data_IF_314204864964
#
_entry.id   IF_314204864964
#
_cell.length_a   1.000
_cell.length_b   1.000
_cell.length_c   1.000
_cell.angle_alpha   90.00
_cell.angle_beta   90.00
_cell.angle_gamma   90.00
#
_symmetry.space_group_name_H-M   'P 1'
#
loop_
_entity.id
_entity.type
_entity.pdbx_description
1 polymer ?
#
# COMPACT_ATOMS: atom_id res chain seq x y z
N UNK A 1 -41.29 42.28 -40.80
CA UNK A 1 -41.09 42.72 -39.60
C UNK A 1 -42.12 41.64 -38.49
N UNK A 2 -41.56 40.83 -37.50
CA UNK A 2 -42.05 39.85 -36.65
C UNK A 2 -42.48 40.81 -35.46
N UNK A 3 -43.97 40.46 -35.49
CA UNK A 3 -44.84 41.85 -34.40
C UNK A 3 -44.28 41.48 -32.87
N UNK A 4 -44.34 42.31 -32.18
CA UNK A 4 -44.20 42.42 -30.90
C UNK A 4 -44.61 41.20 -30.01
N UNK A 5 -46.06 41.17 -30.57
CA UNK A 5 -46.83 40.01 -29.97
C UNK A 5 -46.31 38.60 -29.91
N UNK A 6 -45.80 38.03 -31.40
CA UNK A 6 -45.38 36.92 -31.72
C UNK A 6 -43.59 37.27 -31.03
N UNK A 7 -42.97 37.97 -30.55
CA UNK A 7 -41.83 37.78 -30.07
C UNK A 7 -42.18 37.08 -28.05
N UNK A 8 -43.26 37.76 -27.81
CA UNK A 8 -43.64 37.59 -26.35
C UNK A 8 -44.37 35.99 -26.38
N UNK A 9 -44.89 35.60 -27.33
CA UNK A 9 -45.60 34.41 -27.60
C UNK A 9 -44.13 33.08 -27.49
N UNK A 10 -43.11 33.47 -28.72
CA UNK A 10 -42.19 32.90 -28.57
C UNK A 10 -41.09 32.39 -27.34
N UNK A 11 -40.86 33.44 -26.99
CA UNK A 11 -40.71 33.59 -25.66
C UNK A 11 -40.98 32.90 -24.18
N UNK A 12 -42.40 32.84 -24.49
CA UNK A 12 -43.39 31.97 -23.51
C UNK A 12 -42.99 30.95 -23.92
N UNK A 13 -43.08 30.07 -24.94
CA UNK A 13 -43.05 28.80 -25.64
C UNK A 13 -41.53 27.95 -25.38
N UNK A 14 -40.30 29.13 -25.59
CA UNK A 14 -39.00 28.58 -25.22
C UNK A 14 -39.05 28.56 -23.89
N UNK A 15 -39.25 29.57 -23.15
CA UNK A 15 -39.20 29.21 -21.21
C UNK A 15 -40.18 27.26 -21.04
N UNK A 16 -41.52 27.02 -21.83
CA UNK A 16 -41.81 26.00 -21.59
C UNK A 16 -40.97 24.90 -21.59
N UNK A 17 -40.80 25.11 -23.28
CA UNK A 17 -39.89 23.63 -23.44
C UNK A 17 -38.63 23.89 -22.79
N UNK A 18 -37.87 24.51 -22.62
CA UNK A 18 -36.97 24.41 -21.31
C UNK A 18 -37.35 24.34 -19.99
N UNK A 19 -38.28 24.27 -19.30
CA UNK A 19 -39.20 23.65 -18.22
C UNK A 19 -38.83 22.03 -18.52
N UNK A 20 -39.25 21.60 -19.88
CA UNK A 20 -40.18 20.00 -19.97
C UNK A 20 -38.38 19.23 -20.44
N UNK A 21 -37.55 20.30 -21.13
CA UNK A 21 -36.30 19.78 -21.20
C UNK A 21 -35.64 19.52 -19.89
N UNK A 22 -35.69 20.50 -19.43
CA UNK A 22 -35.11 20.10 -17.21
C UNK A 22 -35.45 18.74 -16.27
N UNK A 23 -37.04 18.85 -16.77
CA UNK A 23 -37.96 17.97 -16.14
C UNK A 23 -37.42 16.26 -17.21
N UNK A 24 -37.08 16.49 -18.09
CA UNK A 24 -36.53 15.47 -18.73
C UNK A 24 -35.36 15.20 -18.48
N UNK A 25 -34.13 15.90 -18.83
CA UNK A 25 -32.90 15.64 -17.99
C UNK A 25 -32.74 14.91 -16.60
N UNK A 26 -33.14 15.82 -15.60
CA UNK A 26 -33.68 15.23 -14.22
C UNK A 26 -34.07 14.06 -13.95
N UNK A 27 -35.15 13.58 -14.91
CA UNK A 27 -35.68 12.41 -14.40
C UNK A 27 -35.14 10.99 -15.81
N UNK A 28 -34.48 11.88 -16.02
CA UNK A 28 -33.43 10.72 -17.10
C UNK A 28 -32.50 9.53 -16.40
N UNK A 29 -32.47 8.39 -16.41
CA UNK A 29 -31.45 7.22 -15.98
C UNK A 29 -30.45 7.30 -15.72
N UNK A 30 -29.82 8.42 -17.00
CA UNK A 30 -28.51 8.99 -16.79
C UNK A 30 -27.63 9.57 -15.57
N UNK A 31 -28.94 10.39 -15.17
CA UNK A 31 -28.89 11.11 -14.26
C UNK A 31 -28.66 10.43 -12.70
N UNK A 32 -29.61 9.82 -12.33
CA UNK A 32 -29.69 8.77 -11.62
C UNK A 32 -28.32 7.83 -11.89
N UNK A 33 -27.91 7.16 -12.82
CA UNK A 33 -27.32 6.16 -13.03
C UNK A 33 -25.21 6.80 -12.40
N UNK A 34 -25.69 7.68 -13.50
CA UNK A 34 -24.37 9.02 -13.09
C UNK A 34 -24.08 9.38 -11.23
N UNK A 35 -24.83 9.66 -11.06
CA UNK A 35 -25.05 9.42 -9.24
C UNK A 35 -24.33 8.72 -8.74
N UNK A 36 -25.27 7.03 -8.98
CA UNK A 36 -24.44 5.94 -8.15
C UNK A 36 -23.37 5.82 -8.63
N UNK A 37 -22.77 6.30 -10.17
CA UNK A 37 -21.26 6.01 -10.19
C UNK A 37 -20.39 6.41 -9.78
N UNK A 38 -21.07 7.77 -9.53
CA UNK A 38 -20.01 8.97 -8.76
C UNK A 38 -19.85 8.40 -7.50
N UNK A 39 -20.69 8.11 -6.16
CA UNK A 39 -20.75 7.52 -5.54
C UNK A 39 -19.66 6.22 -5.44
N UNK A 40 -20.12 5.42 -6.04
CA UNK A 40 -19.04 3.94 -6.29
C UNK A 40 -17.68 4.37 -6.35
N UNK A 41 -17.63 5.62 -7.57
CA UNK A 41 -16.41 6.09 -7.39
C UNK A 41 -15.43 6.54 -6.81
N UNK A 42 -15.84 6.92 -5.66
CA UNK A 42 -15.30 7.76 -4.42
C UNK A 42 -15.25 6.49 -3.58
N UNK A 43 -15.77 5.37 -3.62
CA UNK A 43 -15.49 4.61 -2.23
C UNK A 43 -14.52 3.54 -3.03
N UNK A 44 -14.58 3.17 -4.32
CA UNK A 44 -13.17 2.13 -4.68
C UNK A 44 -12.04 2.87 -5.01
N UNK A 45 -12.18 4.06 -5.03
CA UNK A 45 -10.72 4.86 -4.95
C UNK A 45 -10.47 5.23 -3.83
N UNK A 46 -10.89 4.98 -2.45
CA UNK A 46 -10.98 4.77 -0.76
C UNK A 46 -10.19 3.34 -0.79
N UNK A 47 -10.70 2.35 -1.38
CA UNK A 47 -10.40 0.92 -1.16
C UNK A 47 -8.88 0.92 -1.63
N UNK A 48 -9.07 1.28 -3.11
CA UNK A 48 -7.24 1.55 -3.58
C UNK A 48 -6.60 1.91 -3.16
N UNK A 49 -6.76 3.31 -2.14
CA UNK A 49 -6.16 4.06 -1.52
C UNK A 49 -5.42 2.89 0.05
N UNK A 50 -6.27 2.38 0.56
CA UNK A 50 -6.38 1.38 2.02
C UNK A 50 -5.49 0.26 1.54
N UNK A 51 -5.80 -0.09 0.46
CA UNK A 51 -4.84 -1.41 -0.35
C UNK A 51 -3.06 -0.50 -0.38
N UNK A 52 -3.33 0.66 -1.19
CA UNK A 52 -1.90 1.03 -1.47
C UNK A 52 -0.76 1.15 0.16
N UNK A 53 -1.88 1.97 1.23
CA UNK A 53 -1.83 2.06 2.42
C UNK A 53 -0.67 0.46 3.15
N UNK A 54 -1.74 -0.35 3.16
CA UNK A 54 -1.52 -1.64 3.70
C UNK A 54 -0.44 -2.44 2.99
N UNK A 55 -0.13 -2.11 1.92
CA UNK A 55 1.12 -2.88 1.05
C UNK A 55 2.33 -1.91 1.51
N UNK A 56 1.93 -0.66 1.60
CA UNK A 56 3.46 0.15 2.37
C UNK A 56 3.70 -0.93 3.57
N UNK A 57 3.06 -0.79 4.51
CA UNK A 57 3.22 -1.24 6.23
C UNK A 57 3.63 -2.70 6.07
N UNK A 58 2.95 -3.35 4.85
CA UNK A 58 4.05 -4.73 5.11
C UNK A 58 5.32 -4.52 4.09
N UNK A 59 5.67 -3.42 3.57
CA UNK A 59 7.08 -3.98 2.91
C UNK A 59 7.86 -3.05 4.02
N UNK A 60 7.20 -2.05 4.65
CA UNK A 60 8.29 -1.71 5.91
C UNK A 60 8.17 -2.82 7.38
N UNK A 61 7.50 -3.81 7.42
CA UNK A 61 7.43 -4.79 8.14
C UNK A 61 8.82 -5.84 8.03
N UNK A 62 8.84 -5.82 6.47
CA UNK A 62 9.67 -6.68 5.80
C UNK A 62 11.32 -6.24 6.06
N UNK A 63 11.20 -4.54 6.13
CA UNK A 63 12.87 -4.05 6.21
C UNK A 63 13.11 -4.29 7.66
N UNK A 64 12.09 -4.02 8.96
CA UNK A 64 12.25 -3.95 10.18
C UNK A 64 12.35 -5.36 10.34
N UNK A 65 12.42 -6.65 9.75
CA UNK A 65 12.31 -8.12 10.29
C UNK A 65 14.15 -8.19 9.54
N UNK A 66 14.44 -7.64 8.32
CA UNK A 66 16.30 -7.75 7.70
C UNK A 66 16.74 -6.83 8.56
N UNK A 67 16.57 -5.87 9.06
CA UNK A 67 17.53 -4.73 9.77
C UNK A 67 17.67 -5.57 11.02
N UNK A 68 16.34 -6.26 11.63
CA UNK A 68 16.44 -6.89 13.38
C UNK A 68 17.19 -8.40 13.00
N UNK A 69 17.11 -9.01 11.54
CA UNK A 69 18.24 -10.07 11.30
C UNK A 69 19.65 -9.50 11.36
N UNK A 70 19.95 -8.54 10.67
CA UNK A 70 21.12 -8.52 10.67
C UNK A 70 21.92 -7.80 11.74
N UNK A 71 21.03 -7.36 13.01
CA UNK A 71 21.55 -7.24 14.08
C UNK A 71 21.36 -8.39 15.24
N UNK A 72 20.46 -9.59 14.98
CA UNK A 72 20.86 -10.93 15.17
C UNK A 72 22.22 -11.61 15.42
N UNK A 73 22.58 -11.75 13.31
CA UNK A 73 23.58 -12.15 13.25
C UNK A 73 24.67 -11.60 13.41
N UNK A 74 24.97 -10.44 13.21
CA UNK A 74 25.76 -9.49 14.54
C UNK A 74 26.16 -9.93 15.56
N UNK A 75 25.20 -9.94 16.32
CA UNK A 75 25.05 -10.60 17.95
C UNK A 75 25.20 -11.99 18.20
N UNK A 76 24.65 -12.81 17.14
CA UNK A 76 25.22 -14.47 17.39
C UNK A 76 26.42 -14.18 17.04
N UNK A 77 27.48 -14.07 15.93
CA UNK A 77 28.92 -14.14 15.37
C UNK A 77 29.65 -13.29 16.46
N UNK A 78 29.03 -12.15 16.90
CA UNK A 78 30.00 -11.79 18.26
C UNK A 78 30.32 -12.99 19.74
N UNK A 79 29.08 -13.19 19.92
CA UNK A 79 28.95 -14.18 20.91
C UNK A 79 29.52 -15.13 20.35
N UNK A 80 29.55 -15.95 19.49
CA UNK A 80 30.25 -17.23 19.23
C UNK A 80 31.87 -16.62 19.18
N UNK A 81 32.56 -15.99 18.31
CA UNK A 81 33.75 -15.52 18.74
C UNK A 81 34.17 -15.52 20.24
N UNK A 82 33.56 -14.82 20.65
CA UNK A 82 34.11 -14.53 22.54
C UNK A 82 33.59 -16.12 23.45
N UNK A 83 32.92 -16.61 22.98
CA UNK A 83 33.02 -18.11 23.76
C UNK A 83 33.88 -18.74 23.38
N UNK A 84 34.56 -18.75 22.07
CA UNK A 84 35.71 -19.52 20.77
C UNK A 84 37.07 -18.98 21.23
N UNK A 85 36.91 -17.82 21.37
CA UNK A 85 38.19 -17.04 20.93
C UNK A 85 39.02 -16.15 22.02
N UNK A 86 38.01 -16.01 23.16
CA UNK A 86 38.18 -15.20 24.18
C UNK A 86 39.39 -15.46 24.81
N UNK A 87 40.22 -16.96 24.95
CA UNK A 87 41.52 -17.36 25.53
C UNK A 87 42.25 -17.22 24.13
N UNK A 88 42.46 -16.33 23.33
CA UNK A 88 43.83 -15.90 22.37
C UNK A 88 44.24 -14.84 22.77
N UNK A 89 43.08 -14.21 23.74
CA UNK A 89 43.93 -12.98 24.37
C UNK A 89 45.25 -13.47 25.52
N UNK A 90 46.29 -12.66 24.86
CA UNK A 90 47.52 -12.75 25.75
C UNK A 90 47.40 -12.60 27.48
N UNK A 91 47.10 -13.58 28.43
CA UNK A 91 46.75 -13.34 29.57
C UNK A 91 45.51 -13.28 30.33
N UNK A 92 44.71 -14.06 29.54
CA UNK A 92 43.33 -14.68 29.76
C UNK A 92 43.09 -15.68 29.29
N UNK A 93 43.03 -16.65 30.53
CA UNK A 93 43.29 -17.99 30.43
C UNK A 93 41.39 -18.23 30.50
N UNK A 94 41.03 -19.66 30.56
CA UNK A 94 39.33 -20.18 30.49
C UNK A 94 38.77 -19.40 31.29
N UNK A 95 39.28 -19.82 32.71
CA UNK A 95 38.84 -19.23 34.42
C UNK A 95 38.34 -17.67 33.95
N UNK A 96 39.44 -16.49 33.83
CA UNK A 96 39.21 -14.93 33.13
C UNK A 96 37.85 -14.84 32.32
N UNK A 97 38.46 -15.68 31.61
CA UNK A 97 37.25 -15.84 30.16
C UNK A 97 36.13 -16.29 30.86
N UNK A 98 35.73 -17.03 31.28
CA UNK A 98 34.68 -17.43 31.61
C UNK A 98 33.60 -15.91 32.99
N UNK A 99 34.38 -15.64 33.23
CA UNK A 99 34.34 -14.46 34.18
C UNK A 99 33.79 -13.15 33.18
N UNK A 100 34.26 -12.97 32.23
CA UNK A 100 33.83 -12.21 31.30
C UNK A 100 33.06 -12.49 30.94
N UNK A 101 32.80 -12.93 30.11
CA UNK A 101 31.50 -13.92 29.16
C UNK A 101 29.98 -13.69 30.08
N UNK A 102 30.67 -14.06 31.55
CA UNK A 102 29.51 -14.08 32.54
C UNK A 102 28.97 -12.29 33.41
N UNK A 103 30.02 -11.95 33.15
CA UNK A 103 29.83 -10.73 34.10
C UNK A 103 30.31 -9.38 33.18
N UNK A 104 30.78 -8.95 32.32
CA UNK A 104 30.95 -8.02 31.42
C UNK A 104 30.56 -8.09 29.77
N UNK A 105 30.10 -8.99 29.45
CA UNK A 105 29.70 -9.73 27.99
C UNK A 105 28.46 -9.26 28.25
N UNK A 106 27.33 -8.37 27.69
CA UNK A 106 26.15 -8.18 27.52
C UNK A 106 25.16 -8.71 26.04
N UNK A 107 25.82 -8.42 24.93
CA UNK A 107 25.95 -8.61 23.75
C UNK A 107 26.76 -8.12 22.52
N UNK A 108 27.65 -7.30 22.81
CA UNK A 108 28.68 -6.95 21.99
C UNK A 108 30.20 -7.12 22.20
N UNK A 109 31.00 -6.99 21.47
CA UNK A 109 32.42 -7.47 21.62
C UNK A 109 32.71 -5.95 22.34
N UNK A 110 32.27 -4.78 21.90
CA UNK A 110 32.47 -3.44 22.30
C UNK A 110 32.33 -3.34 24.19
N UNK A 111 31.19 -4.33 24.75
CA UNK A 111 31.25 -4.28 26.09
C UNK A 111 32.64 -4.57 26.88
N UNK A 112 33.42 -5.33 25.97
CA UNK A 112 34.99 -6.08 27.00
C UNK A 112 35.45 -4.79 27.09
N UNK A 113 35.69 -3.63 26.76
CA UNK A 113 36.35 -2.76 27.05
C UNK A 113 35.99 -2.14 28.64
N UNK A 114 35.42 -2.50 28.90
CA UNK A 114 35.04 -2.19 30.42
C UNK A 114 35.72 -3.43 30.99
N UNK A 115 36.06 -4.23 30.69
CA UNK A 115 36.78 -5.84 31.60
C UNK A 115 38.09 -4.84 32.56
N UNK A 116 38.37 -3.82 32.93
CA UNK A 116 38.55 -3.49 33.99
C UNK A 116 37.95 -3.70 35.23
N UNK A 117 37.04 -3.56 34.98
CA UNK A 117 36.21 -3.47 35.78
C UNK A 117 35.70 -5.08 36.97
N UNK A 118 36.41 -6.11 36.16
CA UNK A 118 36.92 -7.12 36.92
C UNK A 118 38.27 -7.74 37.65
N UNK A 119 38.26 -8.24 39.08
CA UNK A 119 39.08 -8.81 39.51
C UNK A 119 40.05 -9.40 38.44
N UNK A 120 41.75 -9.26 38.50
CA UNK A 120 42.26 -9.96 37.47
C UNK A 120 42.67 -9.03 36.41
N UNK A 121 41.96 -7.95 35.65
CA UNK A 121 41.96 -7.70 34.77
C UNK A 121 42.89 -6.23 35.23
N UNK A 122 44.18 -5.53 35.28
CA UNK A 122 45.02 -4.95 35.32
C UNK A 122 45.42 -4.32 33.94
N UNK A 123 46.19 -3.15 33.73
CA UNK A 123 46.00 -2.46 32.39
C UNK A 123 46.57 -2.86 31.19
N UNK A 124 47.98 -3.69 31.49
CA UNK A 124 48.30 -4.46 30.84
C UNK A 124 47.43 -5.23 29.60
N UNK A 125 46.17 -6.41 30.92
CA UNK A 125 45.45 -7.14 30.63
C UNK A 125 44.48 -6.53 29.58
N UNK A 126 43.97 -5.40 30.11
CA UNK A 126 42.74 -4.09 29.48
C UNK A 126 43.40 -4.16 27.66
N UNK A 127 44.43 -3.89 27.79
CA UNK A 127 45.13 -3.42 26.35
C UNK A 127 45.16 -4.24 25.26
N UNK A 128 45.55 -5.46 25.98
CA UNK A 128 44.92 -6.56 25.01
C UNK A 128 43.89 -7.23 24.92
N UNK A 129 42.76 -6.86 25.61
CA UNK A 129 41.71 -7.02 25.25
C UNK A 129 40.96 -5.99 24.26
N UNK A 130 41.66 -4.84 24.57
CA UNK A 130 40.88 -3.58 23.46
C UNK A 130 41.54 -4.18 21.62
N UNK A 131 43.00 -4.86 22.06
CA UNK A 131 43.71 -5.15 20.61
C UNK A 131 43.02 -6.16 20.07
N UNK A 132 42.42 -6.62 21.18
CA UNK A 132 41.47 -7.87 20.57
C UNK A 132 40.58 -7.62 20.19
N UNK A 133 39.38 -6.92 20.78
CA UNK A 133 37.92 -6.46 20.20
C UNK A 133 38.38 -5.54 18.77
N UNK A 134 39.28 -4.69 18.87
CA UNK A 134 39.65 -4.10 17.59
C UNK A 134 39.71 -4.86 16.16
N UNK A 135 40.81 -5.45 16.97
CA UNK A 135 40.48 -6.90 15.14
C UNK A 135 39.32 -7.27 14.81
N UNK A 136 38.84 -7.73 16.04
CA UNK A 136 37.39 -8.76 15.33
C UNK A 136 36.35 -7.98 15.39
N UNK A 137 36.25 -6.98 15.29
CA UNK A 137 35.38 -5.70 15.32
C UNK A 137 35.78 -5.20 13.38
N UNK A 138 37.06 -5.41 13.31
CA UNK A 138 37.29 -4.92 11.53
C UNK A 138 37.08 -6.50 10.75
N UNK A 139 37.39 -7.28 11.71
CA UNK A 139 36.74 -8.54 10.51
C UNK A 139 35.76 -9.02 10.57
N UNK A 140 34.53 -8.37 11.16
CA UNK A 140 33.15 -9.10 11.52
C UNK A 140 32.63 -8.80 10.16
N UNK A 141 32.30 -7.99 9.46
CA UNK A 141 31.87 -7.63 7.93
C UNK A 141 32.17 -9.15 7.42
N UNK A 142 33.28 -9.51 7.12
CA UNK A 142 33.83 -10.71 6.10
C UNK A 142 33.27 -12.27 7.05
N UNK A 143 33.64 -11.94 8.68
CA UNK A 143 32.79 -13.19 8.95
C UNK A 143 31.66 -13.78 8.82
N UNK A 144 30.93 -12.42 8.96
CA UNK A 144 29.42 -12.49 8.50
C UNK A 144 28.86 -13.05 7.19
N UNK A 145 30.02 -13.26 6.22
CA UNK A 145 29.55 -13.81 4.94
C UNK A 145 30.04 -15.07 5.21
N UNK A 146 30.49 -15.87 6.08
CA UNK A 146 31.50 -16.86 6.51
C UNK A 146 29.91 -17.38 7.21
N UNK A 147 30.10 -19.33 6.96
CA UNK A 147 29.27 -19.77 7.64
C UNK A 147 29.59 -20.07 9.55
N UNK A 148 28.68 -19.90 10.22
CA UNK A 148 29.19 -19.81 12.01
C UNK A 148 27.78 -20.58 13.08
N UNK A 149 27.89 -21.09 13.76
CA UNK A 149 27.15 -21.66 14.45
C UNK A 149 25.78 -20.94 14.71
N UNK A 150 24.58 -20.94 14.98
CA UNK A 150 23.38 -20.31 14.92
C UNK A 150 23.12 -19.67 13.34
N UNK A 151 23.66 -19.24 12.34
CA UNK A 151 23.67 -18.28 11.08
C UNK A 151 22.63 -18.82 10.55
N UNK A 152 22.70 -20.13 10.34
CA UNK A 152 21.43 -20.64 9.29
C UNK A 152 20.18 -20.52 9.84
N UNK A 153 19.79 -20.94 11.35
CA UNK A 153 18.36 -20.94 11.54
C UNK A 153 17.97 -19.28 11.74
N UNK A 154 18.80 -18.40 12.10
CA UNK A 154 18.53 -17.02 12.24
C UNK A 154 17.92 -16.84 10.72
N UNK A 155 18.84 -17.23 9.06
CA UNK A 155 18.17 -16.98 8.51
C UNK A 155 17.05 -17.20 7.75
N UNK A 156 16.95 -18.70 8.00
CA UNK A 156 15.42 -19.46 8.06
C UNK A 156 14.49 -19.19 8.35
N UNK A 157 14.43 -18.59 9.74
CA UNK A 157 13.30 -18.07 10.57
C UNK A 157 13.12 -17.06 10.21
N UNK A 158 13.77 -15.82 9.37
CA UNK A 158 13.67 -14.52 9.10
C UNK A 158 13.11 -14.48 7.62
N UNK A 159 13.48 -15.44 7.00
CA UNK A 159 13.10 -15.97 5.24
C UNK A 159 11.17 -16.35 5.41
N UNK A 160 11.11 -17.14 6.66
CA UNK A 160 9.87 -17.72 6.92
C UNK A 160 9.06 -16.85 7.02
N UNK A 161 9.50 -15.78 7.74
CA UNK A 161 8.38 -14.72 8.14
C UNK A 161 8.01 -13.57 6.75
N UNK A 162 9.50 -13.02 6.10
CA UNK A 162 9.39 -12.19 5.23
C UNK A 162 8.44 -12.95 3.78
N UNK A 163 8.64 -14.64 3.33
CA UNK A 163 7.73 -15.19 2.48
C UNK A 163 6.32 -14.79 3.02
N UNK A 164 6.13 -15.05 4.17
CA UNK A 164 4.62 -14.94 4.74
C UNK A 164 4.17 -13.58 4.83
N UNK A 165 4.81 -12.83 4.44
CA UNK A 165 4.27 -11.25 4.34
C UNK A 165 4.08 -10.56 2.69
N UNK A 166 5.17 -11.54 1.86
CA UNK A 166 5.52 -11.44 0.43
C UNK A 166 3.97 -12.24 -0.15
N UNK A 167 4.01 -13.07 0.06
CA UNK A 167 2.32 -13.87 0.16
C UNK A 167 1.42 -12.80 0.25
N UNK A 168 1.11 -12.05 1.21
CA UNK A 168 -0.20 -11.66 1.89
C UNK A 168 0.17 -10.07 0.80
N UNK A 169 1.06 -9.57 0.47
CA UNK A 169 1.29 -8.81 -0.66
C UNK A 169 0.86 -9.04 -1.92
N UNK A 170 1.07 -9.94 -2.06
CA UNK A 170 0.75 -10.60 -3.51
C UNK A 170 -0.88 -10.88 -3.76
N UNK A 171 -1.45 -10.97 -2.67
CA UNK A 171 -2.75 -11.12 -2.55
C UNK A 171 -3.64 -10.12 -2.73
N UNK A 172 -2.64 -9.22 -1.78
CA UNK A 172 -3.26 -7.70 -1.68
C UNK A 172 -3.50 -7.08 -3.36
N UNK A 173 -2.30 -6.96 -3.87
CA UNK A 173 -2.15 -6.74 -5.03
C UNK A 173 -2.95 -7.12 -6.09
N UNK A 174 -3.44 -8.72 -5.89
CA UNK A 174 -4.39 -9.31 -7.29
C UNK A 174 -5.73 -8.39 -6.67
N UNK A 175 -6.03 -8.51 -5.48
CA UNK A 175 -7.49 -7.42 -5.10
C UNK A 175 -7.77 -6.23 -5.22
N UNK A 176 -6.57 -5.48 -4.90
CA UNK A 176 -5.93 -3.80 -5.50
C UNK A 176 -6.65 -3.77 -6.94
N UNK A 177 -5.62 -4.70 -8.05
CA UNK A 177 -6.05 -4.83 -9.38
C UNK A 177 -7.04 -5.10 -9.89
N UNK A 178 -7.93 -6.02 -9.20
CA UNK A 178 -9.78 -6.23 -9.76
C UNK A 178 -9.91 -5.28 -9.25
N UNK A 179 -9.86 -4.55 -7.94
CA UNK A 179 -11.02 -2.89 -7.68
C UNK A 179 -10.78 -2.16 -8.77
N UNK A 180 -9.08 -2.01 -8.74
CA UNK A 180 -8.62 -1.09 -10.56
C UNK A 180 -9.70 -1.06 -11.64
N UNK A 181 -9.49 -2.79 -12.13
CA UNK A 181 -11.15 -2.87 -13.52
C UNK A 181 -12.18 -2.20 -13.19
N UNK A 182 -12.62 -2.21 -11.86
CA UNK A 182 -13.83 -1.95 -11.47
C UNK A 182 -14.18 -0.44 -11.52
N UNK A 183 -13.02 -0.18 -11.30
CA UNK A 183 -12.77 1.81 -11.33
C UNK A 183 -12.58 2.20 -13.16
N UNK A 184 -11.85 1.48 -13.46
CA UNK A 184 -12.04 1.56 -15.04
C UNK A 184 -13.30 2.09 -15.24
N UNK A 185 -13.70 0.76 -15.46
CA UNK A 185 -15.43 0.55 -15.89
C UNK A 185 -16.24 1.73 -15.53
N UNK A 186 -15.98 2.01 -14.23
CA UNK A 186 -17.09 2.77 -13.71
C UNK A 186 -16.58 4.68 -14.31
N UNK A 187 -15.26 4.82 -14.43
CA UNK A 187 -14.51 6.11 -15.20
C UNK A 187 -15.39 5.72 -16.94
N UNK A 188 -15.05 4.80 -17.16
CA UNK A 188 -15.63 4.66 -18.36
C UNK A 188 -17.01 5.62 -19.04
N UNK A 189 -18.14 4.54 -18.17
CA UNK A 189 -19.75 5.26 -18.13
C UNK A 189 -19.71 6.41 -17.43
N UNK A 190 -19.28 6.94 -16.39
CA UNK A 190 -18.95 8.23 -15.95
C UNK A 190 -18.51 9.44 -17.21
N UNK A 191 -17.44 8.70 -17.80
CA UNK A 191 -17.19 9.61 -19.40
C UNK A 191 -18.10 9.97 -19.87
N UNK A 192 -18.76 8.65 -20.34
CA UNK A 192 -20.23 8.57 -21.43
C UNK A 192 -20.82 9.43 -21.13
N UNK A 193 -21.97 9.39 -19.60
CA UNK A 193 -22.92 9.87 -19.07
C UNK A 193 -22.63 11.79 -19.06
N UNK A 194 -21.13 11.87 -19.07
CA UNK A 194 -20.96 12.95 -18.81
C UNK A 194 -20.88 14.35 -20.01
N UNK A 195 -21.00 13.44 -20.94
CA UNK A 195 -20.73 14.26 -22.00
C UNK A 195 -22.26 15.08 -22.61
N UNK A 196 -23.27 14.17 -22.28
CA UNK A 196 -24.69 14.87 -22.43
C UNK A 196 -24.97 15.87 -21.05
N UNK A 197 -25.51 17.06 -21.12
CA UNK A 197 -25.92 18.12 -20.94
C UNK A 197 -26.97 18.47 -20.57
N UNK A 198 -27.79 19.52 -19.74
CA UNK A 198 -28.91 19.78 -19.01
C UNK A 198 -28.89 20.61 -20.84
N UNK A 199 -27.73 21.56 -21.42
CA UNK A 199 -28.20 22.46 -22.59
C UNK A 199 -28.50 21.66 -23.65
N UNK A 200 -28.19 20.29 -23.99
CA UNK A 200 -28.37 19.63 -25.37
C UNK A 200 -30.03 18.90 -25.22
N UNK A 201 -30.46 18.76 -23.87
CA UNK A 201 -31.93 18.70 -23.96
C UNK A 201 -32.24 20.13 -24.10
N UNK A 202 -32.13 20.90 -23.39
CA UNK A 202 -32.89 22.20 -24.27
C UNK A 202 -32.14 22.47 -25.64
N UNK A 203 -31.28 22.61 -26.08
CA UNK A 203 -30.99 22.80 -27.93
C UNK A 203 -31.93 21.59 -28.32
N UNK A 204 -32.23 20.67 -27.69
CA UNK A 204 -32.81 19.50 -28.85
C UNK A 204 -34.17 19.86 -28.77
N UNK A 205 -35.41 20.75 -27.40
CA UNK A 205 -36.64 20.65 -27.48
C UNK A 205 -36.50 22.18 -27.95
N UNK A 206 -36.05 23.62 -27.80
CA UNK A 206 -35.97 24.73 -27.95
C UNK A 206 -35.72 24.87 -29.21
N UNK A 207 -34.43 23.77 -30.37
CA UNK A 207 -33.97 24.59 -31.34
C UNK A 207 -34.19 23.39 -32.24
N UNK A 208 -34.74 22.10 -31.70
CA UNK A 208 -35.07 21.26 -32.87
C UNK A 208 -33.55 20.32 -33.15
N UNK A 209 -32.42 20.53 -32.75
CA UNK A 209 -30.69 20.89 -32.88
C UNK A 209 -30.29 19.60 -31.97
N UNK A 210 -29.29 19.31 -32.47
CA UNK A 210 -28.40 18.60 -31.52
C UNK A 210 -28.19 16.96 -31.55
N UNK A 211 -27.51 16.56 -31.19
CA UNK A 211 -27.67 14.52 -30.99
C UNK A 211 -28.64 14.08 -30.02
N UNK A 212 -29.56 13.56 -31.02
CA UNK A 212 -30.59 13.05 -30.39
C UNK A 212 -30.44 11.73 -29.91
N UNK A 213 -29.45 10.78 -30.28
CA UNK A 213 -28.83 10.17 -30.07
C UNK A 213 -28.13 9.99 -28.95
N UNK A 214 -26.73 10.39 -28.56
CA UNK A 214 -26.62 10.73 -27.22
C UNK A 214 -27.77 11.08 -25.90
N UNK A 215 -28.65 12.04 -26.63
CA UNK A 215 -29.55 12.21 -25.73
C UNK A 215 -30.41 11.04 -25.43
N UNK A 216 -30.66 10.06 -26.38
CA UNK A 216 -31.67 9.09 -26.11
C UNK A 216 -30.87 7.69 -25.19
N UNK A 217 -29.70 7.73 -25.59
CA UNK A 217 -28.20 7.65 -24.99
C UNK A 217 -28.42 7.19 -23.03
N UNK A 218 -28.32 8.84 -23.08
CA UNK A 218 -28.91 9.38 -21.56
C UNK A 218 -29.59 9.34 -20.98
N UNK A 219 -30.98 9.40 -21.32
CA UNK A 219 -32.19 8.75 -21.01
C UNK A 219 -32.30 7.25 -20.85
N UNK A 220 -31.85 6.87 -21.62
CA UNK A 220 -31.45 5.17 -21.37
C UNK A 220 -30.52 5.13 -19.35
N UNK A 221 -29.05 5.59 -19.68
CA UNK A 221 -28.33 5.31 -18.96
C UNK A 221 -27.51 4.26 -18.99
N UNK A 222 -26.84 3.37 -17.94
CA UNK A 222 -25.99 2.69 -18.39
C UNK A 222 -26.80 1.07 -19.12
N UNK A 223 -28.21 1.12 -18.60
CA UNK A 223 -28.91 -0.10 -19.61
C UNK A 223 -30.26 0.36 -19.35
N UNK A 224 -31.16 0.48 -19.91
CA UNK A 224 -32.54 0.65 -20.37
C UNK A 224 -33.50 -0.27 -19.47
N UNK A 225 -34.53 1.04 -19.49
CA UNK A 225 -35.76 0.37 -18.34
C UNK A 225 -36.39 -0.71 -18.45
N UNK A 226 -36.38 -1.40 -19.42
CA UNK A 226 -37.01 -2.95 -20.10
C UNK A 226 -35.68 -3.98 -19.76
N UNK A 227 -34.28 -3.70 -19.37
CA UNK A 227 -33.12 -4.21 -19.47
C UNK A 227 -32.84 -5.23 -18.39
N UNK A 228 -32.31 -6.02 -18.10
CA UNK A 228 -32.05 -6.58 -16.50
C UNK A 228 -30.59 -5.72 -16.00
N UNK A 229 -30.30 -5.50 -14.90
CA UNK A 229 -29.46 -4.81 -14.36
C UNK A 229 -28.13 -5.81 -14.36
N UNK A 230 -27.20 -5.35 -15.37
CA UNK A 230 -25.86 -6.22 -15.59
C UNK A 230 -25.29 -6.60 -14.26
N UNK A 231 -24.66 -7.46 -14.02
CA UNK A 231 -23.91 -7.91 -12.54
C UNK A 231 -23.13 -7.02 -12.57
N UNK A 232 -22.47 -6.65 -13.09
CA UNK A 232 -21.27 -5.70 -12.68
C UNK A 232 -21.71 -4.18 -12.29
N UNK A 233 -22.60 -3.99 -12.92
CA UNK A 233 -23.59 -2.79 -12.17
C UNK A 233 -24.17 -2.80 -10.63
N UNK A 234 -24.63 -4.29 -10.10
CA UNK A 234 -24.96 -4.78 -9.20
C UNK A 234 -23.76 -4.44 -8.36
N UNK A 235 -22.53 -5.10 -8.57
CA UNK A 235 -21.53 -5.22 -7.70
C UNK A 235 -20.62 -4.17 -7.26
N UNK A 236 -20.48 -3.09 -8.26
CA UNK A 236 -20.56 -1.77 -7.96
C UNK A 236 -21.01 -0.87 -7.42
N UNK A 237 -22.49 -0.96 -7.41
CA UNK A 237 -23.44 -0.18 -6.17
C UNK A 237 -23.71 -0.66 -4.87
N UNK A 238 -23.43 -1.94 -4.58
CA UNK A 238 -23.67 -2.80 -3.43
C UNK A 238 -22.32 -2.34 -3.21
N UNK A 239 -20.99 -2.42 -3.68
CA UNK A 239 -19.84 -2.11 -3.12
C UNK A 239 -19.38 -3.30 -2.53
N UNK A 240 -19.70 -4.39 -2.61
CA UNK A 240 -19.24 -6.17 -3.38
C UNK A 240 -17.94 -5.75 -3.67
N UNK A 241 -17.15 -6.27 -3.15
CA UNK A 241 -15.80 -6.59 -3.59
C UNK A 241 -15.55 -8.44 -2.81
N UNK A 242 -16.34 -8.96 -3.93
CA UNK A 242 -16.04 -10.08 -3.73
C UNK A 242 -14.85 -10.76 -4.88
N UNK A 243 -14.17 -10.83 -3.81
CA UNK A 243 -12.96 -11.67 -3.94
C UNK A 243 -13.17 -13.49 -4.26
N UNK A 244 -13.53 -13.43 -5.10
CA UNK A 244 -13.77 -15.05 -5.18
C UNK A 244 -12.67 -15.78 -6.01
#
# INVERSE_FOLDING_TARGET
>A
MTSFLSKIENNKKNKALEKIAFGEFESARGTYHLKMLKDAQTRFQSIVKDYNLEILESNDQIREIEDNTKKQLSQCLERYLISTKITEIPGIGAALGQRILKFIYKNTLTDLYRSFALNGIGDQKQLQINIWVHKYLEEIPGLLLKDFPGKEEIIIQSNDKIYTIQEQIKQKISEKSMVEKKLEMINFWINKLEKTTLNDFITARVENKGNFSEIEEYINGVFAEWEPIPDWFKEVISGETNVQ
#
